data_IF_526188522750
#
_entry.id   IF_526188522750
#
_cell.length_a   1.000
_cell.length_b   1.000
_cell.length_c   1.000
_cell.angle_alpha   90.00
_cell.angle_beta   90.00
_cell.angle_gamma   90.00
#
_symmetry.space_group_name_H-M   'P 1'
#
loop_
_entity.id
_entity.type
_entity.pdbx_description
1 polymer ?
#
# COMPACT_ATOMS: atom_id res chain seq x y z
N UNK A 1 -18.72 49.43 18.15
CA UNK A 1 -19.58 48.24 17.87
C UNK A 1 -17.79 47.74 17.00
N UNK A 2 -18.11 46.62 17.76
CA UNK A 2 -17.10 45.69 17.57
C UNK A 2 -16.31 45.29 15.94
N UNK A 3 -15.97 45.90 15.31
CA UNK A 3 -15.82 45.53 13.62
C UNK A 3 -15.19 44.11 13.81
N UNK A 4 -16.21 43.42 13.16
CA UNK A 4 -15.30 42.13 12.71
C UNK A 4 -15.46 42.17 11.40
N UNK A 5 -14.09 40.52 11.41
CA UNK A 5 -13.65 40.65 10.05
C UNK A 5 -14.18 39.94 8.86
N UNK A 6 -14.86 39.90 7.78
CA UNK A 6 -15.24 39.06 7.39
C UNK A 6 -14.66 37.75 6.92
N UNK A 7 -15.80 36.47 7.25
CA UNK A 7 -14.90 35.17 6.82
C UNK A 7 -14.48 35.21 5.72
N UNK A 8 -13.88 34.33 5.42
CA UNK A 8 -13.01 34.14 4.25
C UNK A 8 -12.93 31.99 4.31
N UNK A 9 -13.30 31.95 2.74
CA UNK A 9 -13.22 30.51 2.46
C UNK A 9 -11.54 30.05 2.11
N UNK A 10 -10.65 29.61 3.03
CA UNK A 10 -9.54 28.68 2.99
C UNK A 10 -9.16 28.12 1.99
N UNK A 11 -8.22 27.43 0.73
CA UNK A 11 -8.20 26.53 -0.67
C UNK A 11 -7.02 26.02 -0.30
N UNK A 12 -6.48 24.97 -0.25
CA UNK A 12 -5.34 24.38 0.15
C UNK A 12 -5.14 24.45 -1.31
N UNK A 13 -3.43 24.64 -1.16
CA UNK A 13 -2.71 24.84 -2.86
C UNK A 13 -1.71 23.74 -2.79
N UNK A 14 -1.31 23.03 -4.02
CA UNK A 14 0.24 22.52 -3.71
C UNK A 14 0.97 23.16 -3.95
N UNK A 15 2.42 22.73 -2.99
CA UNK A 15 3.70 24.15 -3.17
C UNK A 15 4.14 24.55 -3.99
N UNK A 16 3.85 23.61 -5.52
CA UNK A 16 4.67 23.90 -7.11
C UNK A 16 3.24 23.19 -8.10
N UNK A 17 3.53 24.05 -9.19
CA UNK A 17 2.74 23.83 -10.20
C UNK A 17 3.03 23.39 -11.73
N UNK A 18 2.99 22.85 -12.86
CA UNK A 18 3.73 22.94 -13.36
C UNK A 18 4.21 24.11 -14.39
N UNK A 19 5.58 23.75 -14.29
CA UNK A 19 6.68 24.82 -14.69
C UNK A 19 7.44 25.37 -13.69
N UNK A 20 6.93 25.03 -11.73
CA UNK A 20 7.73 25.12 -11.29
C UNK A 20 8.47 24.36 -10.92
N UNK A 21 9.06 24.50 -9.68
CA UNK A 21 10.47 24.05 -8.95
C UNK A 21 9.60 23.23 -8.00
N UNK A 22 9.84 22.11 -7.71
CA UNK A 22 9.44 21.26 -7.08
C UNK A 22 9.68 21.61 -5.46
N UNK A 23 8.83 22.15 -4.63
CA UNK A 23 9.65 22.30 -3.02
C UNK A 23 9.07 21.40 -2.17
N UNK A 24 9.92 20.03 -1.52
CA UNK A 24 9.29 19.40 -0.66
C UNK A 24 9.72 19.70 1.06
N UNK A 25 9.99 21.34 0.99
CA UNK A 25 10.64 21.57 2.77
C UNK A 25 9.63 21.93 3.91
N UNK A 26 8.31 21.59 3.05
CA UNK A 26 7.57 21.16 4.48
C UNK A 26 7.29 19.63 4.96
N UNK A 27 8.20 19.20 4.34
CA UNK A 27 8.38 17.52 4.86
C UNK A 27 9.61 17.93 5.58
N UNK A 28 9.45 17.63 7.03
CA UNK A 28 10.88 17.42 8.06
C UNK A 28 11.22 15.57 7.44
N UNK A 29 12.13 15.30 7.53
CA UNK A 29 12.48 14.11 6.97
C UNK A 29 13.76 13.84 7.82
N UNK A 30 13.79 13.25 9.28
CA UNK A 30 14.91 13.12 10.11
C UNK A 30 15.78 12.43 9.50
N UNK A 31 17.30 12.11 10.07
CA UNK A 31 18.23 11.65 9.65
C UNK A 31 18.08 9.97 10.17
N UNK A 32 18.06 9.47 9.43
CA UNK A 32 17.86 8.08 9.46
C UNK A 32 18.63 7.40 10.59
N UNK A 33 17.61 6.16 11.33
CA UNK A 33 17.86 5.49 12.83
C UNK A 33 17.76 6.23 13.73
N UNK A 34 17.64 7.84 13.99
CA UNK A 34 16.97 8.70 15.03
C UNK A 34 15.38 8.25 15.84
N UNK A 35 14.50 7.66 15.12
CA UNK A 35 13.49 7.21 15.13
C UNK A 35 13.30 5.86 16.49
N UNK A 36 12.52 5.60 17.13
CA UNK A 36 13.11 4.77 18.45
C UNK A 36 11.86 3.70 18.16
N UNK A 37 12.16 2.35 18.27
CA UNK A 37 11.84 1.14 17.99
C UNK A 37 11.07 1.09 19.60
N UNK A 38 9.37 1.06 19.03
CA UNK A 38 8.79 0.43 20.58
C UNK A 38 8.57 -0.51 20.42
N UNK A 39 8.12 -1.27 21.47
CA UNK A 39 7.67 -2.75 21.88
C UNK A 39 6.83 -2.87 20.78
N UNK A 40 5.95 -3.97 20.80
CA UNK A 40 5.29 -4.76 20.15
C UNK A 40 4.14 -4.38 21.30
N UNK A 41 3.81 -4.48 22.19
CA UNK A 41 2.63 -4.62 23.44
C UNK A 41 2.72 -2.90 23.95
N UNK A 42 3.54 -2.06 23.05
CA UNK A 42 3.71 -0.62 24.10
C UNK A 42 2.30 0.03 23.76
N UNK A 43 1.53 0.60 24.89
CA UNK A 43 0.81 1.41 24.95
C UNK A 43 0.32 2.33 23.91
N UNK A 44 -0.74 2.83 22.89
CA UNK A 44 -0.77 3.65 21.86
C UNK A 44 -0.94 5.11 22.42
N UNK A 45 -0.93 5.15 23.45
CA UNK A 45 -0.88 7.00 23.96
C UNK A 45 0.89 6.83 24.15
N UNK A 46 1.49 6.01 24.35
CA UNK A 46 3.12 5.91 24.40
C UNK A 46 3.37 5.99 22.72
N UNK A 47 2.46 6.09 21.70
CA UNK A 47 3.75 5.85 20.40
C UNK A 47 3.20 7.22 19.25
N UNK A 48 2.36 8.19 20.57
CA UNK A 48 2.02 9.54 19.73
C UNK A 48 2.72 10.93 19.09
N UNK A 49 4.45 9.90 19.50
CA UNK A 49 5.49 10.82 19.20
C UNK A 49 5.64 10.44 17.44
N UNK A 50 5.68 8.54 17.76
CA UNK A 50 6.02 7.90 16.52
C UNK A 50 5.33 8.23 15.39
N UNK A 51 4.29 8.62 15.17
CA UNK A 51 3.06 9.35 14.35
C UNK A 51 3.65 10.64 13.52
N UNK A 52 4.19 11.25 14.17
CA UNK A 52 4.80 12.49 13.69
C UNK A 52 5.96 12.82 13.59
N UNK A 53 6.86 11.36 13.54
CA UNK A 53 8.51 10.89 12.74
C UNK A 53 8.48 9.96 11.76
N UNK A 54 9.21 10.25 11.18
CA UNK A 54 10.03 8.81 10.63
C UNK A 54 10.48 8.19 10.57
N UNK A 55 10.12 6.72 10.57
CA UNK A 55 10.86 5.05 10.82
C UNK A 55 11.71 5.52 9.53
N UNK A 56 12.84 5.38 9.47
CA UNK A 56 14.23 5.42 8.38
C UNK A 56 15.15 4.50 8.59
N UNK A 57 15.46 3.37 8.06
CA UNK A 57 16.52 2.67 8.81
C UNK A 57 17.94 2.89 7.42
N UNK A 58 17.69 3.01 6.44
CA UNK A 58 18.99 3.51 5.31
C UNK A 58 19.57 4.76 5.29
N UNK A 59 20.32 5.05 5.57
CA UNK A 59 20.68 6.49 5.34
C UNK A 59 21.89 6.79 4.19
N UNK A 60 21.97 8.35 3.58
CA UNK A 60 22.38 8.62 2.30
C UNK A 60 23.10 7.98 1.98
N UNK A 61 24.30 6.63 2.44
CA UNK A 61 25.20 6.02 2.08
C UNK A 61 24.61 4.35 2.08
N UNK A 62 23.57 4.50 2.25
CA UNK A 62 23.10 2.91 2.11
C UNK A 62 22.91 1.74 3.11
N UNK A 63 23.39 2.77 4.65
CA UNK A 63 23.95 1.84 5.67
C UNK A 63 23.06 2.01 6.38
N UNK A 64 22.53 0.86 7.20
CA UNK A 64 21.48 0.41 8.25
C UNK A 64 21.72 0.93 9.64
N UNK A 65 20.96 1.57 9.82
CA UNK A 65 21.45 2.17 11.45
C UNK A 65 20.25 2.14 11.91
N UNK A 66 19.95 2.97 13.50
CA UNK A 66 19.26 2.85 14.45
C UNK A 66 18.76 1.49 15.13
N UNK A 67 17.81 1.41 15.69
CA UNK A 67 16.90 0.31 16.26
C UNK A 67 16.43 -0.19 15.41
N UNK A 68 15.91 0.20 14.27
CA UNK A 68 14.78 -0.45 13.57
C UNK A 68 16.05 -1.24 12.51
N UNK A 69 16.98 -1.31 12.35
CA UNK A 69 18.03 -2.35 11.68
C UNK A 69 17.72 -3.04 12.90
N UNK A 70 17.49 -4.29 11.69
CA UNK A 70 17.54 -5.64 12.21
C UNK A 70 18.31 -6.53 11.08
N UNK A 71 18.65 -7.37 11.98
CA UNK A 71 19.71 -8.58 11.09
C UNK A 71 18.51 -9.50 10.40
N UNK A 72 18.83 -8.21 9.15
CA UNK A 72 17.76 -9.60 8.04
C UNK A 72 18.69 -10.30 6.74
N UNK A 73 18.11 -11.63 6.92
CA UNK A 73 19.04 -12.26 5.75
C UNK A 73 19.53 -11.64 4.09
N UNK A 74 20.42 -11.70 3.95
CA UNK A 74 20.93 -11.17 2.55
C UNK A 74 19.70 -12.15 1.75
N UNK A 75 19.42 -13.15 1.79
CA UNK A 75 18.87 -14.06 1.00
C UNK A 75 16.84 -13.16 0.58
N UNK A 76 16.87 -12.67 1.72
CA UNK A 76 15.61 -12.10 2.18
C UNK A 76 15.73 -10.78 1.56
N UNK A 77 16.33 -9.84 1.54
CA UNK A 77 16.87 -8.78 1.25
C UNK A 77 16.88 -8.72 -0.63
N UNK A 78 17.86 -9.65 -1.27
CA UNK A 78 17.89 -10.24 -2.47
C UNK A 78 16.33 -10.84 -3.32
N UNK A 79 15.78 -11.56 -2.57
CA UNK A 79 14.31 -11.64 -2.69
C UNK A 79 13.13 -10.19 -2.53
N UNK A 80 13.58 -9.89 -1.72
CA UNK A 80 12.79 -8.41 -1.58
C UNK A 80 12.86 -7.21 -3.01
N UNK A 81 14.47 -7.30 -3.17
CA UNK A 81 14.95 -6.80 -4.89
C UNK A 81 14.15 -7.00 -6.04
N UNK A 82 14.32 -8.65 -5.82
CA UNK A 82 13.88 -9.51 -6.92
C UNK A 82 12.36 -9.33 -7.30
N UNK A 83 11.75 -9.03 -6.33
CA UNK A 83 10.00 -8.50 -6.60
C UNK A 83 9.64 -7.49 -6.44
N UNK A 84 10.51 -6.19 -6.25
CA UNK A 84 10.15 -5.04 -6.68
C UNK A 84 11.17 -4.86 -8.37
N UNK A 85 12.00 -5.03 -8.44
CA UNK A 85 12.13 -4.96 -9.58
C UNK A 85 11.21 -5.74 -10.77
N UNK A 86 10.99 -6.62 -10.46
CA UNK A 86 9.77 -7.64 -11.25
C UNK A 86 8.20 -6.94 -11.16
N UNK A 87 8.11 -6.34 -10.39
CA UNK A 87 7.17 -5.37 -10.24
C UNK A 87 6.79 -4.32 -10.92
N UNK A 88 7.87 -3.87 -10.89
CA UNK A 88 8.57 -2.45 -11.74
C UNK A 88 8.39 -2.81 -13.63
N UNK A 89 8.80 -3.58 -13.71
CA UNK A 89 9.39 -4.44 -15.24
C UNK A 89 8.01 -4.65 -15.68
N UNK A 90 6.93 -5.41 -14.96
CA UNK A 90 5.74 -5.87 -15.16
C UNK A 90 4.84 -4.80 -15.54
N UNK A 91 4.30 -3.76 -14.27
CA UNK A 91 4.57 -2.34 -14.54
C UNK A 91 4.48 -1.81 -15.76
N UNK A 92 5.52 -1.19 -16.28
CA UNK A 92 6.02 -0.97 -17.81
C UNK A 92 5.82 -1.77 -18.83
N UNK A 93 5.59 -2.89 -19.40
CA UNK A 93 5.11 -3.77 -19.72
C UNK A 93 4.19 -3.30 -19.89
N UNK A 94 3.35 -3.36 -18.60
CA UNK A 94 1.61 -3.47 -19.21
C UNK A 94 1.05 -1.84 -19.60
N UNK A 95 2.08 -0.83 -18.79
CA UNK A 95 1.51 0.39 -19.45
C UNK A 95 2.35 0.34 -20.89
N UNK A 96 2.80 -0.27 -21.69
CA UNK A 96 3.57 0.03 -23.47
C UNK A 96 1.90 -0.46 -23.66
N UNK A 97 1.35 -2.09 -23.43
CA UNK A 97 0.46 -2.75 -23.44
C UNK A 97 -0.68 -1.86 -23.67
N UNK A 98 -1.31 -0.86 -22.80
CA UNK A 98 -2.24 0.01 -22.51
C UNK A 98 -2.28 1.24 -23.92
N UNK A 99 -0.81 1.56 -24.12
CA UNK A 99 -0.66 2.35 -24.98
C UNK A 99 -0.64 2.31 -26.58
N UNK A 100 -0.15 0.78 -26.49
CA UNK A 100 -0.58 -0.18 -27.62
C UNK A 100 -2.18 -0.25 -28.11
N UNK A 101 -2.98 -0.25 -27.27
CA UNK A 101 -4.52 -0.63 -27.07
C UNK A 101 -4.96 -1.85 -27.10
N UNK A 102 -4.10 -2.79 -25.87
CA UNK A 102 -4.06 -4.38 -26.29
C UNK A 102 -4.68 -4.28 -24.45
N UNK A 103 -5.19 -3.65 -24.21
CA UNK A 103 -5.98 -3.45 -22.91
C UNK A 103 -6.60 -2.01 -22.55
N UNK A 104 -7.59 -1.90 -22.29
CA UNK A 104 -8.63 -0.71 -21.99
C UNK A 104 -7.59 0.61 -21.08
N UNK A 105 -7.47 -0.27 -20.12
CA UNK A 105 -6.62 0.65 -18.31
C UNK A 105 -5.52 -0.03 -17.58
N UNK A 106 -4.50 0.79 -17.19
CA UNK A 106 -3.77 0.39 -16.47
C UNK A 106 -3.35 0.99 -15.89
N UNK A 107 -3.14 0.81 -14.48
CA UNK A 107 -2.22 1.34 -13.19
C UNK A 107 -1.25 1.42 -12.65
N UNK A 108 -0.32 2.14 -12.74
CA UNK A 108 1.16 1.91 -12.40
C UNK A 108 1.20 1.98 -10.28
N UNK A 109 2.02 1.60 -10.08
CA UNK A 109 2.41 1.52 -8.47
C UNK A 109 4.36 2.25 -8.75
N UNK A 110 4.56 2.96 -9.69
CA UNK A 110 5.71 3.33 -9.96
C UNK A 110 6.46 4.46 -8.38
N UNK A 111 7.38 3.59 -8.26
CA UNK A 111 8.08 4.22 -6.54
C UNK A 111 7.56 3.66 -5.98
N UNK A 112 6.12 2.99 -5.30
CA UNK A 112 5.66 2.40 -4.36
C UNK A 112 6.04 1.01 -4.04
N UNK A 113 6.67 0.40 -5.05
CA UNK A 113 6.45 -1.08 -4.91
C UNK A 113 7.32 -1.36 -3.55
N UNK A 114 8.02 -1.16 -3.02
CA UNK A 114 8.85 -1.42 -1.77
C UNK A 114 7.39 -1.77 -0.72
N UNK A 115 6.77 -1.32 -0.83
CA UNK A 115 5.83 -1.32 0.19
C UNK A 115 4.66 -2.58 0.31
N UNK A 116 4.19 -2.66 -0.83
CA UNK A 116 3.78 -4.00 -0.98
C UNK A 116 3.83 -5.22 -0.97
N UNK A 117 5.59 -4.87 -1.37
CA UNK A 117 6.58 -6.45 -2.02
C UNK A 117 6.96 -6.83 -0.26
N UNK A 118 7.65 -5.59 0.48
CA UNK A 118 7.90 -6.00 1.87
C UNK A 118 7.02 -6.46 2.94
N UNK A 119 5.83 -5.48 2.70
CA UNK A 119 4.42 -6.46 3.72
C UNK A 119 4.50 -7.66 3.40
N UNK A 120 3.78 -8.04 2.01
CA UNK A 120 3.79 -9.47 2.07
C UNK A 120 5.11 -10.48 2.49
N UNK A 121 6.06 -10.48 2.09
CA UNK A 121 7.48 -11.10 2.85
C UNK A 121 7.26 -10.99 3.92
N UNK A 122 6.78 -10.09 4.50
CA UNK A 122 6.69 -10.18 6.47
C UNK A 122 5.90 -10.61 7.04
N UNK A 123 4.62 -11.53 5.97
CA UNK A 123 3.06 -11.77 6.11
C UNK A 123 3.11 -13.30 6.23
N UNK A 124 2.37 -13.82 6.80
CA UNK A 124 2.33 -15.32 6.74
C UNK A 124 0.94 -15.89 5.81
N UNK A 125 1.02 -17.30 4.92
CA UNK A 125 0.62 -18.09 4.20
C UNK A 125 -1.01 -18.18 4.61
N UNK A 126 -1.90 -17.27 4.33
CA UNK A 126 -3.48 -17.28 4.93
C UNK A 126 -3.94 -16.13 5.23
N UNK A 127 -2.39 -15.40 5.38
CA UNK A 127 -2.99 -14.18 6.09
C UNK A 127 -3.69 -13.64 5.08
N UNK A 128 -4.52 -12.35 5.04
CA UNK A 128 -5.52 -11.75 3.72
C UNK A 128 -5.39 -10.13 3.79
N UNK A 129 -4.55 -9.59 2.59
CA UNK A 129 -4.35 -8.58 2.32
C UNK A 129 -5.76 -8.03 1.55
N UNK A 130 -6.33 -7.38 2.08
CA UNK A 130 -7.61 -5.93 0.99
C UNK A 130 -6.70 -4.83 0.96
N UNK A 131 -6.26 -4.92 -0.49
CA UNK A 131 -5.39 -4.20 -1.14
C UNK A 131 -6.09 -3.24 -1.80
N UNK A 132 -5.96 -1.89 -2.14
CA UNK A 132 -6.44 -0.93 -3.34
C UNK A 132 -5.89 -1.72 -4.67
N UNK A 133 -6.05 -0.85 -5.87
CA UNK A 133 -5.35 -1.15 -7.11
C UNK A 133 -4.08 -0.80 -7.34
N UNK A 134 -3.30 -0.13 -6.35
CA UNK A 134 -1.69 0.04 -6.98
C UNK A 134 -0.72 -1.55 -5.63
N UNK A 135 -1.58 -2.30 -5.23
CA UNK A 135 -0.53 -3.70 -4.65
C UNK A 135 -0.35 -4.46 -5.17
N UNK A 136 -0.23 -4.40 -6.51
CA UNK A 136 -0.02 -5.64 -7.23
C UNK A 136 1.68 -6.08 -6.74
N UNK A 137 2.16 -5.92 -6.67
CA UNK A 137 3.63 -6.35 -5.23
C UNK A 137 3.14 -7.41 -4.54
N UNK A 138 1.54 -7.37 -4.19
CA UNK A 138 1.35 -8.62 -3.04
C UNK A 138 1.55 -9.81 -4.13
N UNK A 139 0.56 -9.81 -4.79
CA UNK A 139 1.03 -10.66 -5.78
C UNK A 139 1.79 -11.69 -6.28
N UNK A 140 3.06 -10.66 -6.66
CA UNK A 140 3.83 -10.47 -7.03
C UNK A 140 5.32 -11.46 -6.42
N UNK A 141 5.26 -10.83 -4.64
CA UNK A 141 6.16 -11.19 -4.07
C UNK A 141 5.19 -12.74 -3.54
N UNK A 142 4.31 -12.96 -3.71
CA UNK A 142 3.81 -14.38 -3.58
C UNK A 142 3.72 -15.66 -4.74
N UNK A 143 4.83 -15.19 -5.88
CA UNK A 143 5.04 -15.99 -7.46
C UNK A 143 3.70 -16.39 -8.34
N UNK A 144 2.88 -15.43 -7.78
CA UNK A 144 1.27 -15.71 -8.40
C UNK A 144 1.71 -15.62 -9.61
N UNK A 145 1.14 -16.24 -10.76
CA UNK A 145 1.45 -16.65 -12.15
C UNK A 145 1.08 -14.99 -12.96
N UNK A 146 2.34 -14.73 -13.64
CA UNK A 146 2.25 -13.26 -14.65
C UNK A 146 1.10 -13.60 -15.48
N UNK A 147 1.06 -15.07 -16.08
CA UNK A 147 0.60 -14.96 -17.06
C UNK A 147 -1.40 -14.52 -16.69
N UNK A 148 -1.82 -15.44 -15.55
CA UNK A 148 -2.68 -15.26 -15.28
C UNK A 148 -3.38 -13.78 -14.73
N UNK A 149 -2.42 -12.78 -14.16
CA UNK A 149 -2.52 -11.60 -14.07
C UNK A 149 -2.73 -10.70 -15.54
N UNK A 150 -1.90 -11.20 -16.26
CA UNK A 150 -2.04 -10.64 -17.85
C UNK A 150 -3.52 -10.85 -18.44
N UNK A 151 -3.90 -12.04 -18.45
CA UNK A 151 -5.27 -13.28 -18.51
C UNK A 151 -6.40 -11.95 -18.15
N UNK A 152 -5.78 -11.89 -17.07
CA UNK A 152 -7.62 -10.92 -16.48
C UNK A 152 -7.21 -9.74 -16.82
N UNK A 153 -6.20 -8.84 -16.87
CA UNK A 153 -6.04 -7.39 -17.64
C UNK A 153 -6.46 -6.94 -19.06
N UNK A 154 -6.12 -8.42 -19.81
CA UNK A 154 -6.87 -8.85 -21.35
C UNK A 154 -8.06 -9.33 -21.40
N UNK A 155 -8.84 -9.34 -19.97
CA UNK A 155 -10.11 -10.21 -20.34
C UNK A 155 -10.49 -11.05 -21.62
N UNK A 156 -9.08 -11.92 -21.40
CA UNK A 156 -9.24 -13.48 -22.29
C UNK A 156 -9.75 -14.42 -22.30
N UNK A 157 -9.81 -15.47 -22.51
CA UNK A 157 -10.45 -16.65 -22.25
C UNK A 157 -10.15 -17.40 -21.07
N UNK A 158 -8.55 -17.02 -20.81
CA UNK A 158 -8.02 -17.57 -19.47
C UNK A 158 -8.19 -17.05 -18.38
N UNK A 159 -8.87 -15.21 -18.83
CA UNK A 159 -9.00 -14.45 -17.26
C UNK A 159 -10.32 -15.42 -16.08
N UNK A 160 -9.81 -15.74 -15.03
CA UNK A 160 -10.34 -16.72 -13.78
C UNK A 160 -11.95 -15.74 -13.48
N UNK A 161 -11.67 -14.54 -13.35
CA UNK A 161 -12.87 -13.69 -13.46
C UNK A 161 -13.81 -13.07 -14.41
N UNK A 162 -13.49 -14.34 -15.40
CA UNK A 162 -14.33 -14.14 -17.33
C UNK A 162 -14.84 -12.89 -17.37
N UNK A 163 -14.08 -11.83 -17.73
CA UNK A 163 -13.97 -10.93 -18.31
C UNK A 163 -14.93 -9.56 -17.52
N UNK A 164 -15.81 -9.78 -16.09
CA UNK A 164 -16.86 -9.50 -15.46
C UNK A 164 -16.12 -7.97 -15.06
N UNK A 165 -14.70 -8.34 -14.20
CA UNK A 165 -14.21 -7.52 -13.27
C UNK A 165 -13.20 -6.45 -14.70
N UNK A 166 -13.09 -4.99 -14.01
CA UNK A 166 -12.11 -4.26 -14.97
C UNK A 166 -10.71 -4.87 -14.97
N UNK A 167 -9.92 -5.17 -15.90
CA UNK A 167 -8.69 -5.05 -16.22
C UNK A 167 -8.11 -4.69 -14.53
N UNK A 168 -6.81 -5.18 -13.84
CA UNK A 168 -6.06 -5.16 -13.05
C UNK A 168 -6.91 -4.97 -11.58
N UNK A 169 -8.19 -5.52 -11.42
CA UNK A 169 -9.33 -5.71 -10.16
C UNK A 169 -8.92 -7.43 -10.15
N UNK A 170 -7.31 -7.86 -9.52
CA UNK A 170 -7.54 -9.06 -9.52
C UNK A 170 -8.00 -9.52 -7.87
N UNK A 171 -8.39 -10.74 -8.08
CA UNK A 171 -9.33 -11.47 -6.56
C UNK A 171 -8.66 -12.91 -6.63
N UNK A 172 -7.83 -13.07 -6.09
CA UNK A 172 -6.68 -14.41 -5.71
C UNK A 172 -6.65 -15.07 -4.26
N UNK A 173 -7.99 -15.53 -3.97
CA UNK A 173 -8.26 -16.23 -2.37
C UNK A 173 -7.22 -16.87 -2.40
N UNK A 174 -6.56 -17.31 -2.60
CA UNK A 174 -5.64 -19.15 -2.52
C UNK A 174 -4.08 -18.23 -2.43
N UNK A 175 -4.12 -16.57 -2.58
CA UNK A 175 -3.09 -15.83 -2.61
C UNK A 175 -3.05 -15.27 -1.56
N UNK A 176 -3.94 -15.21 -0.63
CA UNK A 176 -4.67 -13.74 0.36
C UNK A 176 -4.45 -12.59 -0.21
N UNK A 177 -5.07 -12.20 -1.56
CA UNK A 177 -5.54 -11.35 -1.89
C UNK A 177 -6.91 -10.98 -2.12
N UNK A 178 -7.51 -10.06 -1.72
CA UNK A 178 -8.89 -9.78 -1.55
C UNK A 178 -9.04 -9.56 -3.20
N UNK A 179 -10.29 -9.56 -3.30
CA UNK A 179 -10.76 -9.00 -4.34
C UNK A 179 -11.15 -7.48 -4.32
N UNK A 180 -10.45 -7.07 -5.44
CA UNK A 180 -10.65 -5.42 -5.70
C UNK A 180 -11.87 -5.13 -6.04
N UNK A 181 -12.02 -3.85 -5.53
CA UNK A 181 -13.49 -2.84 -5.95
C UNK A 181 -13.17 -1.57 -6.33
N UNK A 182 -14.08 -0.94 -6.88
CA UNK A 182 -13.65 0.43 -7.57
C UNK A 182 -14.01 1.36 -7.12
N UNK A 183 -14.74 0.83 -5.61
CA UNK A 183 -15.07 2.03 -4.15
C UNK A 183 -14.24 2.20 -3.60
N UNK A 184 -13.70 3.38 -3.07
CA UNK A 184 -12.69 3.45 -2.25
C UNK A 184 -13.13 3.44 -0.31
N UNK A 185 -12.51 3.14 -0.38
CA UNK A 185 -11.95 3.10 1.19
C UNK A 185 -12.79 1.20 2.21
N UNK A 186 -13.76 0.87 1.29
CA UNK A 186 -14.46 0.05 1.30
C UNK A 186 -13.90 -1.23 1.97
N UNK A 187 -12.82 -1.27 1.20
CA UNK A 187 -11.87 -2.55 1.68
C UNK A 187 -11.15 -2.59 3.30
N UNK A 188 -10.95 -1.43 3.53
CA UNK A 188 -9.90 -0.86 4.86
C UNK A 188 -11.36 -1.43 6.01
N UNK A 189 -12.58 -1.44 6.25
CA UNK A 189 -13.34 -1.39 7.02
C UNK A 189 -13.71 -2.95 6.43
N UNK A 190 -13.65 -3.69 5.64
CA UNK A 190 -13.60 -4.99 5.38
C UNK A 190 -12.75 -6.10 5.98
N UNK A 191 -11.38 -5.21 5.82
CA UNK A 191 -10.04 -5.70 6.45
C UNK A 191 -10.27 -6.59 8.02
N UNK A 192 -10.93 -4.77 8.76
CA UNK A 192 -10.74 -4.86 10.26
C UNK A 192 -12.07 -6.34 10.65
N UNK A 193 -12.89 -6.26 9.27
CA UNK A 193 -14.41 -7.26 9.55
C UNK A 193 -13.37 -8.81 9.36
N UNK A 194 -12.77 -8.85 8.70
CA UNK A 194 -12.43 -10.27 8.75
C UNK A 194 -11.30 -10.62 9.50
N UNK A 195 -10.54 -9.53 9.92
CA UNK A 195 -9.94 -9.72 11.32
C UNK A 195 -10.81 -10.38 12.33
N UNK A 196 -11.64 -9.72 12.81
CA UNK A 196 -12.69 -9.57 13.82
C UNK A 196 -13.13 -10.89 13.74
N UNK A 197 -13.55 -11.74 12.24
CA UNK A 197 -13.93 -13.16 11.95
C UNK A 197 -12.59 -14.27 12.55
N UNK A 198 -11.81 -13.77 12.25
CA UNK A 198 -10.28 -14.42 12.29
C UNK A 198 -10.48 -14.71 14.67
N UNK A 199 -10.33 -13.93 15.17
CA UNK A 199 -10.29 -13.61 16.78
C UNK A 199 -11.42 -14.63 16.92
N UNK A 200 -13.15 -14.42 16.50
CA UNK A 200 -13.87 -15.16 16.71
C UNK A 200 -14.53 -16.32 17.43
N UNK A 201 -13.30 -16.77 15.57
CA UNK A 201 -13.06 -18.23 15.63
C UNK A 201 -11.51 -18.88 16.21
N UNK A 202 -10.99 -18.12 17.32
CA UNK A 202 -9.82 -18.82 18.17
C UNK A 202 -8.57 -18.88 16.79
N UNK A 203 -8.90 -17.93 15.68
CA UNK A 203 -8.08 -18.41 14.63
C UNK A 203 -6.75 -17.45 14.58
N UNK A 204 -5.58 -17.73 14.03
CA UNK A 204 -4.19 -16.47 14.32
C UNK A 204 -3.74 -16.43 12.92
N UNK A 205 -4.66 -16.34 11.96
CA UNK A 205 -4.21 -15.43 10.89
C UNK A 205 -4.84 -13.88 10.96
N UNK A 206 -4.19 -12.87 10.44
CA UNK A 206 -4.24 -11.49 10.20
C UNK A 206 -4.81 -11.34 8.64
N UNK A 207 -5.56 -9.77 9.58
CA UNK A 207 -5.81 -9.11 7.91
C UNK A 207 -4.60 -8.03 7.70
N UNK A 208 -4.39 -7.35 6.33
CA UNK A 208 -3.87 -6.31 6.42
C UNK A 208 -4.39 -5.60 5.31
N UNK A 209 -5.27 -4.15 5.66
CA UNK A 209 -5.56 -3.43 5.31
C UNK A 209 -5.29 -2.60 4.58
N UNK A 210 -5.33 -2.01 3.25
CA UNK A 210 -4.31 -1.00 2.55
C UNK A 210 -5.26 0.05 2.06
N UNK A 211 -5.18 1.44 2.37
CA UNK A 211 -5.99 2.73 1.91
C UNK A 211 -4.38 3.68 1.55
N UNK A 212 -4.90 4.54 0.46
CA UNK A 212 -4.36 5.70 -0.15
C UNK A 212 -5.05 6.80 0.72
N UNK A 213 -3.58 7.48 0.82
CA UNK A 213 -4.08 8.95 1.44
C UNK A 213 -5.15 10.00 1.08
N UNK A 214 -5.66 9.91 -0.20
CA UNK A 214 -6.99 10.37 -0.72
C UNK A 214 -7.83 9.75 -0.04
N UNK A 215 -8.18 8.74 -0.02
CA UNK A 215 -9.26 7.86 0.19
C UNK A 215 -9.41 7.67 1.91
N UNK A 216 -8.50 8.28 2.32
CA UNK A 216 -8.68 8.23 4.12
C UNK A 216 -9.87 9.38 4.57
N UNK A 217 -10.31 10.19 3.62
CA UNK A 217 -11.39 11.32 3.69
C UNK A 217 -12.41 10.38 3.55
N UNK A 218 -12.36 9.19 3.32
CA UNK A 218 -13.91 8.18 3.07
C UNK A 218 -14.01 8.04 4.39
N UNK A 219 -15.99 7.68 4.56
CA UNK A 219 -16.47 6.94 5.60
C UNK A 219 -15.69 6.01 6.24
N UNK A 220 -15.62 4.84 5.39
CA UNK A 220 -15.28 3.68 5.51
C UNK A 220 -13.33 3.99 6.54
N UNK A 221 -12.44 5.00 6.12
CA UNK A 221 -11.39 4.67 6.59
C UNK A 221 -11.64 4.82 8.36
N UNK A 222 -12.87 5.89 8.68
CA UNK A 222 -12.68 6.48 10.05
C UNK A 222 -13.74 4.97 10.71
N UNK A 223 -14.34 4.51 9.82
CA UNK A 223 -14.98 3.39 10.42
C UNK A 223 -14.09 2.10 11.10
N UNK A 224 -13.50 2.16 9.83
CA UNK A 224 -12.15 1.01 10.00
C UNK A 224 -11.23 0.89 11.35
N UNK A 225 -10.64 2.71 11.68
CA UNK A 225 -10.33 2.95 12.73
C UNK A 225 -11.25 2.76 14.29
N UNK A 226 -12.14 3.16 14.65
CA UNK A 226 -13.25 3.20 15.36
C UNK A 226 -13.39 1.78 15.63
N UNK A 227 -13.78 0.88 14.75
CA UNK A 227 -13.76 -1.05 15.11
C UNK A 227 -12.16 -1.74 15.54
N UNK A 228 -11.28 -1.14 14.69
CA UNK A 228 -10.22 -1.85 14.99
C UNK A 228 -9.83 -2.42 16.51
#
# INVERSE_FOLDING_TARGET
MTESTPLSLQVPEPSSRPGDKPDFSHIEIPAAGTTRRAEVDCAPERMRDLAFDLISVLDDSGKAVGPWAMDLDDELLLKGLRVMEKTRAFDARMQMAQRQGKTSIYVQCKGEEAIACAQRLALKKGDMCFPTYRQQGLLIAQDFPIVDMICQIYSNSKDKLGGRSLPFFYSERDYGFFSISGNLGTQFMQAVGWAMASAIKGDTRIASGWIGDGASAEGDFHAALVFA
#
